data_IF_556218953000
#
_entry.id   IF_556218953000
#
_cell.length_a   1.000
_cell.length_b   1.000
_cell.length_c   1.000
_cell.angle_alpha   90.00
_cell.angle_beta   90.00
_cell.angle_gamma   90.00
#
_symmetry.space_group_name_H-M   'P 1'
#
loop_
_entity.id
_entity.type
_entity.pdbx_description
1 polymer ?
#
# COMPACT_ATOMS: atom_id res chain seq x y z
N UNK A 1 -28.34 -2.34 18.30
CA UNK A 1 -28.97 -2.78 19.67
C UNK A 1 -28.67 -4.34 19.50
N UNK A 2 -26.99 -4.41 20.10
CA UNK A 2 -26.67 -5.50 21.66
C UNK A 2 -25.28 -5.05 21.63
N UNK A 3 -24.74 -4.32 22.63
CA UNK A 3 -23.95 -4.61 23.20
C UNK A 3 -24.48 -4.57 24.82
N UNK A 4 -23.48 -5.20 25.51
CA UNK A 4 -23.21 -5.88 26.43
C UNK A 4 -22.46 -6.80 26.89
N UNK A 5 -21.30 -6.15 27.81
CA UNK A 5 -20.36 -6.57 28.37
C UNK A 5 -19.57 -7.56 28.18
N UNK A 6 -18.10 -6.75 28.36
CA UNK A 6 -17.11 -7.72 29.59
C UNK A 6 -16.35 -6.38 29.84
N UNK A 7 -16.56 -6.00 31.25
CA UNK A 7 -15.72 -5.55 31.83
C UNK A 7 -15.21 -6.04 33.05
N UNK A 8 -13.90 -6.36 33.59
CA UNK A 8 -13.21 -7.25 34.62
C UNK A 8 -12.98 -8.49 34.46
N UNK A 9 -11.79 -8.91 34.05
CA UNK A 9 -11.09 -10.12 35.14
C UNK A 9 -9.73 -9.63 34.63
N UNK A 10 -9.04 -8.73 35.72
CA UNK A 10 -7.39 -8.68 36.04
C UNK A 10 -6.97 -10.37 36.16
N UNK A 11 -6.21 -11.25 35.57
CA UNK A 11 -5.40 -12.05 35.82
C UNK A 11 -4.07 -11.79 35.53
N UNK A 12 -3.03 -12.80 36.31
CA UNK A 12 -1.72 -11.71 36.13
C UNK A 12 -0.81 -13.04 35.71
N UNK A 13 -0.23 -12.75 34.58
CA UNK A 13 0.78 -13.73 33.34
C UNK A 13 1.91 -13.86 34.41
N UNK A 14 2.55 -14.75 34.99
CA UNK A 14 3.92 -15.18 35.09
C UNK A 14 4.95 -14.83 34.30
N UNK A 15 5.98 -14.48 34.62
CA UNK A 15 7.11 -14.45 33.47
C UNK A 15 7.95 -14.95 33.89
N UNK A 16 8.32 -15.61 33.06
CA UNK A 16 9.19 -16.86 33.41
C UNK A 16 10.80 -16.26 32.69
N UNK A 17 11.25 -16.02 34.44
CA UNK A 17 12.62 -15.59 34.71
C UNK A 17 13.71 -16.34 33.50
N UNK A 18 14.17 -15.81 32.99
CA UNK A 18 15.67 -16.54 32.36
C UNK A 18 16.95 -15.92 32.96
N UNK A 19 17.58 -16.12 34.16
CA UNK A 19 18.12 -15.46 34.22
C UNK A 19 19.98 -15.69 33.31
N UNK A 20 20.55 -14.40 33.04
CA UNK A 20 21.52 -14.52 32.28
C UNK A 20 22.59 -13.40 33.33
N UNK A 21 23.25 -13.64 33.69
CA UNK A 21 24.40 -12.67 34.65
C UNK A 21 25.46 -12.68 33.63
N UNK A 22 25.60 -11.88 32.93
CA UNK A 22 27.39 -11.52 32.36
C UNK A 22 27.73 -9.60 33.17
N UNK A 23 28.61 -10.09 34.18
CA UNK A 23 29.32 -9.11 34.41
C UNK A 23 30.25 -8.56 33.25
N UNK A 24 30.65 -7.26 32.89
CA UNK A 24 32.00 -6.70 32.64
C UNK A 24 31.78 -5.56 33.13
N UNK A 25 32.70 -5.18 34.29
CA UNK A 25 33.09 -3.90 34.56
C UNK A 25 34.23 -2.61 33.81
N UNK A 26 33.87 -1.61 33.81
CA UNK A 26 34.81 -0.53 33.44
C UNK A 26 36.45 -0.42 33.25
N UNK A 27 37.12 0.52 32.48
CA UNK A 27 38.00 1.02 33.11
C UNK A 27 38.75 1.47 32.12
N UNK A 28 39.35 2.90 31.64
CA UNK A 28 39.03 4.44 31.47
C UNK A 28 40.22 4.47 30.38
N UNK A 29 39.60 5.71 29.82
CA UNK A 29 40.30 6.74 29.30
C UNK A 29 42.04 7.02 28.62
N UNK A 30 42.30 7.51 27.80
CA UNK A 30 43.66 7.96 27.21
C UNK A 30 43.63 9.52 26.30
N UNK A 31 43.43 10.45 26.49
CA UNK A 31 43.02 11.70 25.45
C UNK A 31 44.62 11.11 24.44
N UNK A 32 44.17 11.42 22.88
CA UNK A 32 45.31 11.62 22.53
C UNK A 32 44.91 12.64 21.43
N UNK A 33 45.59 13.99 21.12
CA UNK A 33 45.40 14.77 19.84
C UNK A 33 44.83 14.80 19.00
N UNK A 34 44.40 15.21 18.07
CA UNK A 34 44.61 15.60 17.02
C UNK A 34 45.31 16.24 16.34
N UNK A 35 46.30 15.17 14.97
CA UNK A 35 47.34 15.81 14.32
C UNK A 35 46.71 16.20 12.64
N UNK A 36 46.71 17.34 12.33
CA UNK A 36 46.21 17.96 11.15
C UNK A 36 47.36 17.32 10.53
N UNK A 37 46.79 16.84 9.20
CA UNK A 37 47.47 16.21 7.92
C UNK A 37 47.19 17.03 7.38
N UNK A 38 47.72 18.68 6.89
CA UNK A 38 47.91 18.90 5.58
C UNK A 38 48.38 18.45 4.26
N UNK A 39 47.40 17.52 3.61
CA UNK A 39 48.01 17.09 2.15
C UNK A 39 48.48 18.33 1.20
N UNK A 40 49.76 18.69 1.36
CA UNK A 40 49.58 19.69 -0.29
C UNK A 40 49.71 19.06 -1.27
N UNK A 41 49.09 19.16 -2.30
CA UNK A 41 49.15 18.44 -3.76
C UNK A 41 50.55 19.36 -4.38
N UNK A 42 51.09 18.79 -4.79
CA UNK A 42 52.16 19.86 -5.24
C UNK A 42 52.37 19.22 -6.98
N UNK A 43 51.93 19.81 -7.43
CA UNK A 43 52.17 19.58 -9.35
C UNK A 43 53.68 19.61 -9.67
N UNK A 44 54.15 18.60 -10.19
CA UNK A 44 55.50 18.32 -10.89
C UNK A 44 55.55 17.84 -11.80
N UNK A 45 55.10 18.46 -13.22
CA UNK A 45 55.09 17.61 -14.59
C UNK A 45 56.25 17.85 -14.53
N UNK A 46 57.11 16.63 -15.07
CA UNK A 46 58.20 16.27 -15.55
C UNK A 46 59.74 15.12 -15.58
N UNK A 47 58.55 13.54 -15.38
CA UNK A 47 59.52 12.59 -15.57
C UNK A 47 59.47 11.64 -17.05
N UNK A 48 59.98 11.82 -18.29
CA UNK A 48 60.12 10.93 -18.81
C UNK A 48 59.44 9.81 -19.72
N UNK A 49 59.20 10.03 -20.66
CA UNK A 49 58.29 9.01 -21.54
C UNK A 49 59.73 7.84 -21.76
N UNK A 50 59.17 6.37 -21.04
CA UNK A 50 60.17 5.11 -21.21
C UNK A 50 58.97 4.12 -22.14
N UNK A 51 58.99 4.14 -22.78
CA UNK A 51 57.64 3.50 -24.17
C UNK A 51 57.76 1.74 -23.57
N UNK A 52 57.45 1.06 -22.75
CA UNK A 52 57.02 -0.17 -22.86
C UNK A 52 56.18 -0.99 -24.04
N UNK A 53 56.91 -1.88 -24.58
CA UNK A 53 56.36 -2.49 -25.67
C UNK A 53 54.73 -2.87 -25.62
N UNK A 54 53.35 -2.50 -26.61
CA UNK A 54 52.34 -2.99 -26.69
C UNK A 54 51.82 -4.24 -26.41
N UNK A 55 51.73 -4.53 -25.16
CA UNK A 55 51.50 -6.07 -25.02
C UNK A 55 50.63 -6.51 -25.98
N UNK A 56 50.39 -7.98 -26.33
CA UNK A 56 49.56 -8.34 -27.67
C UNK A 56 47.80 -8.23 -27.14
N UNK A 57 46.94 -7.77 -27.22
CA UNK A 57 45.54 -7.63 -27.51
C UNK A 57 45.68 -9.06 -26.70
N UNK A 58 44.45 -9.20 -25.52
CA UNK A 58 43.81 -10.54 -25.13
C UNK A 58 42.75 -10.90 -26.14
N UNK A 59 42.92 -12.54 -26.21
CA UNK A 59 41.74 -12.89 -27.52
C UNK A 59 40.63 -13.35 -26.93
N UNK A 60 39.85 -12.64 -27.99
CA UNK A 60 38.99 -12.28 -27.79
C UNK A 60 37.71 -13.85 -27.03
N UNK A 61 37.34 -13.57 -25.95
CA UNK A 61 36.65 -14.71 -25.27
C UNK A 61 35.47 -15.14 -25.94
N UNK A 62 35.13 -16.36 -26.18
CA UNK A 62 34.20 -16.67 -26.81
C UNK A 62 32.97 -16.02 -26.43
N UNK A 63 32.32 -15.10 -27.51
CA UNK A 63 30.87 -14.51 -27.29
C UNK A 63 29.77 -15.75 -26.63
N UNK A 64 29.80 -15.55 -25.58
CA UNK A 64 28.68 -16.07 -25.00
C UNK A 64 27.11 -15.70 -26.12
N UNK A 65 26.91 -16.81 -27.28
CA UNK A 65 25.93 -16.99 -27.68
C UNK A 65 24.85 -16.21 -26.82
N UNK A 66 24.27 -15.06 -27.73
CA UNK A 66 22.36 -15.05 -27.00
C UNK A 66 21.90 -16.23 -27.44
N UNK A 67 21.30 -16.71 -25.73
CA UNK A 67 20.39 -17.80 -26.07
C UNK A 67 19.12 -17.12 -26.86
N UNK A 68 19.67 -17.79 -28.12
CA UNK A 68 18.66 -17.89 -29.12
C UNK A 68 17.36 -18.53 -28.63
N UNK A 69 16.61 -18.14 -28.63
CA UNK A 69 15.10 -18.85 -28.59
C UNK A 69 15.06 -19.90 -27.91
N UNK A 70 14.99 -19.63 -26.21
CA UNK A 70 14.97 -21.21 -25.71
C UNK A 70 13.66 -21.36 -26.15
N UNK A 71 13.42 -22.42 -26.70
CA UNK A 71 11.96 -22.91 -27.37
C UNK A 71 10.97 -22.48 -26.46
N UNK A 72 9.89 -22.06 -26.35
CA UNK A 72 8.82 -21.61 -25.06
C UNK A 72 8.31 -23.05 -24.94
N UNK A 73 9.16 -23.91 -24.14
CA UNK A 73 8.15 -25.35 -23.93
C UNK A 73 6.48 -24.73 -23.37
N UNK A 74 5.42 -24.98 -23.62
CA UNK A 74 4.15 -24.44 -23.08
C UNK A 74 4.28 -25.24 -21.93
N UNK A 75 3.96 -23.87 -21.47
CA UNK A 75 3.83 -24.09 -19.34
C UNK A 75 1.95 -25.09 -19.75
N UNK A 76 2.59 -25.75 -19.80
CA UNK A 76 1.47 -27.06 -18.78
C UNK A 76 1.37 -26.50 -17.45
N UNK A 77 0.23 -25.17 -17.33
CA UNK A 77 -0.36 -25.23 -16.61
C UNK A 77 -1.58 -25.28 -15.49
N UNK A 78 -1.42 -26.64 -14.51
CA UNK A 78 -2.39 -27.48 -14.23
C UNK A 78 -3.37 -26.22 -13.36
N UNK A 79 -4.57 -25.95 -14.00
CA UNK A 79 -5.72 -24.72 -12.83
C UNK A 79 -5.33 -25.74 -11.77
N UNK A 80 -5.69 -24.31 -10.27
CA UNK A 80 -5.86 -24.71 -9.49
C UNK A 80 -7.36 -25.53 -8.68
N UNK A 81 -7.48 -26.25 -7.32
CA UNK A 81 -8.64 -26.35 -6.95
C UNK A 81 -9.94 -25.69 -7.41
N UNK A 82 -11.18 -26.21 -7.36
CA UNK A 82 -12.36 -25.32 -6.91
C UNK A 82 -12.57 -24.70 -5.67
N UNK A 83 -11.80 -25.90 -5.00
CA UNK A 83 -11.65 -25.71 -3.29
C UNK A 83 -11.01 -24.56 -3.03
N UNK A 84 -9.94 -24.04 -3.59
CA UNK A 84 -8.98 -22.86 -3.25
C UNK A 84 -9.70 -21.93 -3.42
N UNK A 85 -10.95 -21.82 -4.18
CA UNK A 85 -11.97 -20.40 -4.63
C UNK A 85 -13.25 -20.27 -3.48
N UNK A 86 -13.17 -21.19 -2.80
CA UNK A 86 -14.55 -21.46 -1.39
C UNK A 86 -13.84 -20.74 -0.69
N UNK A 87 -12.31 -20.80 -0.09
CA UNK A 87 -12.21 -19.55 1.04
C UNK A 87 -11.57 -17.52 0.47
N UNK A 88 -12.07 -17.53 -0.54
CA UNK A 88 -11.97 -16.23 -1.05
C UNK A 88 -13.11 -15.15 -0.98
N UNK A 89 -12.55 -14.19 -0.81
CA UNK A 89 -14.13 -13.49 0.20
C UNK A 89 -15.15 -13.62 -0.35
N UNK A 90 -16.03 -14.23 0.42
CA UNK A 90 -17.20 -14.75 0.20
C UNK A 90 -18.58 -13.71 -0.15
N UNK A 91 -18.19 -12.68 0.34
CA UNK A 91 -19.24 -11.55 0.34
C UNK A 91 -18.16 -10.02 0.06
N UNK A 92 -17.63 -9.70 -0.83
CA UNK A 92 -16.95 -8.51 -1.15
C UNK A 92 -18.78 -7.49 -1.68
N UNK A 93 -18.31 -6.44 -1.78
CA UNK A 93 -19.65 -5.60 -2.29
C UNK A 93 -19.38 -5.52 -3.60
N UNK A 94 -20.72 -5.95 -4.37
CA UNK A 94 -20.52 -5.77 -5.78
C UNK A 94 -19.96 -7.04 -6.64
N UNK A 95 -20.13 -8.01 -5.74
CA UNK A 95 -19.59 -9.56 -6.45
C UNK A 95 -20.88 -10.36 -6.36
N UNK A 96 -20.95 -11.08 -7.15
CA UNK A 96 -22.24 -11.76 -7.98
C UNK A 96 -22.08 -13.29 -8.14
N UNK A 97 -20.54 -13.52 -8.65
CA UNK A 97 -20.03 -14.60 -8.69
C UNK A 97 -20.22 -16.09 -7.72
N UNK A 98 -20.75 -17.26 -7.62
CA UNK A 98 -20.10 -18.14 -7.17
C UNK A 98 -18.64 -18.68 -7.48
N UNK A 99 -18.48 -19.62 -6.28
CA UNK A 99 -16.94 -20.03 -6.33
C UNK A 99 -16.89 -21.21 -7.25
N UNK A 100 -17.55 -21.57 -7.98
CA UNK A 100 -17.80 -23.07 -8.83
C UNK A 100 -17.73 -22.19 -10.67
N UNK A 101 -18.37 -20.80 -10.37
CA UNK A 101 -18.50 -20.17 -11.48
C UNK A 101 -17.06 -19.10 -11.95
N UNK A 102 -16.68 -18.72 -10.64
CA UNK A 102 -15.14 -18.31 -10.31
C UNK A 102 -14.41 -19.63 -10.95
N UNK A 103 -14.35 -20.58 -10.04
CA UNK A 103 -13.02 -21.36 -11.20
C UNK A 103 -13.75 -22.05 -12.57
N UNK A 104 -14.58 -22.12 -12.99
CA UNK A 104 -15.14 -22.07 -14.52
C UNK A 104 -14.15 -20.91 -15.47
N UNK A 105 -14.22 -20.22 -14.97
CA UNK A 105 -14.24 -18.77 -15.76
C UNK A 105 -12.32 -18.40 -15.55
N UNK A 106 -12.06 -19.08 -14.42
CA UNK A 106 -10.68 -19.00 -14.02
C UNK A 106 -10.10 -20.05 -15.05
N UNK A 107 -10.12 -21.15 -15.33
CA UNK A 107 -9.65 -22.25 -15.80
C UNK A 107 -9.57 -21.85 -17.09
N UNK A 108 -10.74 -22.03 -17.58
CA UNK A 108 -11.03 -21.68 -19.17
C UNK A 108 -10.15 -20.16 -19.62
N UNK A 109 -9.64 -19.06 -18.71
CA UNK A 109 -8.89 -18.55 -19.40
C UNK A 109 -7.83 -18.79 -19.44
N UNK A 110 -7.26 -19.55 -17.74
CA UNK A 110 -5.59 -20.10 -17.91
C UNK A 110 -5.36 -21.11 -18.95
N UNK A 111 -6.50 -21.59 -19.67
CA UNK A 111 -6.34 -22.68 -20.51
C UNK A 111 -6.04 -22.14 -22.16
N UNK A 112 -7.11 -21.02 -22.39
CA UNK A 112 -6.54 -20.21 -23.15
C UNK A 112 -5.31 -19.20 -23.29
N UNK A 113 -4.69 -19.10 -21.97
CA UNK A 113 -4.11 -18.14 -21.87
C UNK A 113 -2.42 -19.43 -22.29
N UNK A 114 -2.25 -20.45 -21.86
CA UNK A 114 -1.37 -21.46 -22.18
C UNK A 114 -0.88 -21.23 -23.55
N UNK A 115 -1.99 -21.06 -24.24
CA UNK A 115 -2.13 -21.42 -25.98
C UNK A 115 -1.29 -20.11 -26.45
N UNK A 116 -1.53 -19.40 -26.28
CA UNK A 116 -1.19 -17.91 -26.47
C UNK A 116 0.72 -18.15 -25.87
N UNK A 117 1.30 -18.42 -26.89
CA UNK A 117 3.59 -18.28 -26.86
C UNK A 117 3.01 -17.28 -27.96
N UNK A 118 3.93 -16.17 -27.51
CA UNK A 118 4.82 -14.99 -28.59
C UNK A 118 4.18 -14.66 -29.58
N UNK A 119 3.42 -13.14 -29.65
CA UNK A 119 4.03 -12.54 -30.48
C UNK A 119 2.61 -12.05 -31.35
N UNK A 120 1.70 -12.97 -31.40
CA UNK A 120 -0.09 -12.51 -32.62
C UNK A 120 -0.67 -13.11 -32.11
N UNK A 121 -1.25 -12.61 -31.24
CA UNK A 121 -3.12 -13.01 -31.12
C UNK A 121 -3.75 -11.83 -30.47
N UNK A 122 -4.67 -11.28 -31.09
CA UNK A 122 -5.49 -9.58 -30.23
C UNK A 122 -6.08 -10.77 -29.22
N UNK A 123 -5.64 -10.96 -27.70
CA UNK A 123 -6.05 -11.21 -27.28
C UNK A 123 -7.77 -11.46 -26.59
N UNK A 124 -7.80 -9.86 -26.86
CA UNK A 124 -9.47 -9.55 -27.20
C UNK A 124 -10.07 -10.06 -28.05
N UNK A 125 -9.73 -10.66 -29.08
CA UNK A 125 -10.48 -11.57 -30.45
C UNK A 125 -10.84 -12.98 -29.89
N UNK A 126 -9.78 -13.82 -28.72
CA UNK A 126 -9.87 -14.60 -28.39
C UNK A 126 -10.66 -14.92 -27.05
N UNK A 127 -10.94 -13.25 -25.99
CA UNK A 127 -12.21 -13.27 -25.16
C UNK A 127 -13.56 -12.96 -25.83
N UNK A 128 -13.58 -12.33 -27.39
CA UNK A 128 -14.70 -12.28 -27.60
C UNK A 128 -15.49 -13.55 -28.36
N UNK A 129 -15.04 -14.62 -28.26
CA UNK A 129 -15.05 -15.74 -28.85
C UNK A 129 -15.59 -16.22 -27.48
N UNK A 130 -14.63 -16.78 -26.35
CA UNK A 130 -15.01 -16.82 -25.29
C UNK A 130 -16.50 -16.35 -24.57
N UNK A 131 -16.21 -15.17 -24.74
CA UNK A 131 -17.53 -14.08 -24.00
C UNK A 131 -18.85 -14.47 -24.77
N UNK A 132 -18.93 -14.54 -26.42
CA UNK A 132 -19.91 -14.74 -26.87
C UNK A 132 -20.53 -16.33 -26.67
N UNK A 133 -19.39 -17.63 -26.71
CA UNK A 133 -19.96 -18.63 -26.24
C UNK A 133 -20.63 -18.99 -25.18
N UNK A 134 -19.82 -18.36 -23.69
CA UNK A 134 -20.28 -18.31 -22.60
C UNK A 134 -20.98 -17.39 -22.09
N UNK A 135 -21.23 -16.29 -22.42
CA UNK A 135 -22.58 -15.38 -21.88
C UNK A 135 -21.46 -14.59 -20.43
N UNK A 136 -20.48 -14.66 -20.69
CA UNK A 136 -19.49 -14.19 -19.50
C UNK A 136 -19.54 -12.48 -20.09
N UNK A 137 -19.82 -12.04 -19.04
CA UNK A 137 -19.82 -10.36 -18.82
C UNK A 137 -18.03 -9.25 -18.41
N UNK A 138 -18.00 -8.54 -18.79
CA UNK A 138 -16.91 -7.37 -18.51
C UNK A 138 -16.43 -7.47 -17.03
N UNK A 139 -17.70 -7.55 -16.20
CA UNK A 139 -17.97 -7.85 -14.79
C UNK A 139 -16.91 -8.93 -14.35
N UNK A 140 -17.20 -10.20 -14.71
CA UNK A 140 -16.87 -11.33 -14.25
C UNK A 140 -15.83 -11.49 -14.29
N UNK A 141 -14.94 -11.30 -15.19
CA UNK A 141 -13.25 -11.29 -15.78
C UNK A 141 -12.59 -10.16 -14.49
N UNK A 142 -13.39 -9.46 -13.84
CA UNK A 142 -12.61 -8.45 -13.13
C UNK A 142 -13.41 -8.98 -11.45
N UNK A 143 -14.27 -9.43 -11.23
CA UNK A 143 -14.59 -10.21 -10.10
C UNK A 143 -13.51 -11.27 -9.80
N UNK A 144 -13.28 -12.37 -11.03
CA UNK A 144 -12.49 -13.37 -11.24
C UNK A 144 -10.75 -12.92 -10.40
N UNK A 145 -10.50 -11.70 -11.73
CA UNK A 145 -9.54 -11.43 -11.31
C UNK A 145 -8.73 -11.03 -9.94
N UNK A 146 -9.88 -10.17 -9.22
CA UNK A 146 -9.77 -9.78 -8.16
C UNK A 146 -9.91 -10.91 -7.28
N UNK A 147 -10.47 -11.99 -7.16
CA UNK A 147 -10.71 -13.59 -6.28
C UNK A 147 -9.54 -14.15 -6.60
N UNK A 148 -8.72 -14.07 -7.61
CA UNK A 148 -7.42 -14.50 -7.57
C UNK A 148 -6.26 -13.83 -6.64
N UNK A 149 -6.37 -12.62 -6.59
CA UNK A 149 -5.67 -11.61 -5.55
C UNK A 149 -5.71 -12.46 -4.69
N UNK A 150 -7.02 -12.56 -3.69
CA UNK A 150 -7.42 -13.68 -2.27
C UNK A 150 -6.58 -14.74 -2.45
N UNK A 151 -6.02 -15.75 -3.22
CA UNK A 151 -5.54 -16.50 -3.46
C UNK A 151 -4.04 -16.47 -2.71
N UNK A 152 -3.16 -17.92 -2.46
CA UNK A 152 -1.84 -17.70 -2.01
C UNK A 152 -1.14 -17.64 -3.32
N UNK A 153 0.23 -17.07 -2.65
CA UNK A 153 1.21 -17.59 -3.72
C UNK A 153 1.04 -17.71 -4.89
N UNK A 154 0.32 -16.56 -6.09
CA UNK A 154 0.39 -17.08 -7.32
C UNK A 154 1.56 -17.12 -8.37
N UNK A 155 1.50 -18.25 -8.82
CA UNK A 155 2.71 -18.30 -10.06
C UNK A 155 2.54 -17.15 -10.81
N UNK A 156 3.58 -17.40 -11.54
CA UNK A 156 3.74 -16.35 -12.68
C UNK A 156 2.77 -16.21 -13.81
N UNK A 157 2.17 -17.52 -14.38
CA UNK A 157 1.27 -17.22 -15.18
C UNK A 157 -0.29 -17.15 -14.85
N UNK A 158 -0.50 -17.01 -13.45
CA UNK A 158 -1.79 -16.86 -12.63
C UNK A 158 -1.62 -15.48 -12.69
N UNK A 159 -0.52 -14.72 -12.49
CA UNK A 159 -0.27 -13.48 -12.15
C UNK A 159 -0.45 -12.39 -13.49
N UNK A 160 0.38 -13.26 -14.41
CA UNK A 160 -0.08 -12.76 -16.01
C UNK A 160 -1.41 -12.94 -16.45
N UNK A 161 -2.31 -13.82 -15.66
CA UNK A 161 -3.55 -13.83 -16.52
C UNK A 161 -4.32 -13.28 -15.31
N UNK A 162 -4.44 -12.55 -14.22
CA UNK A 162 -5.18 -11.79 -13.64
C UNK A 162 -5.08 -10.20 -14.11
N UNK A 163 -3.58 -10.34 -14.21
CA UNK A 163 -3.64 -8.87 -15.35
C UNK A 163 -4.37 -8.76 -16.22
N UNK A 164 -4.06 -9.92 -17.34
CA UNK A 164 -5.07 -10.01 -18.88
C UNK A 164 -6.43 -9.94 -17.98
N UNK A 165 -6.74 -10.50 -17.85
CA UNK A 165 -8.18 -10.33 -17.14
C UNK A 165 -8.66 -8.97 -16.64
N UNK A 166 -7.95 -8.51 -15.62
CA UNK A 166 -8.26 -7.04 -15.61
C UNK A 166 -8.15 -5.98 -16.97
N UNK A 167 -7.26 -6.26 -17.69
CA UNK A 167 -7.27 -5.15 -19.22
C UNK A 167 -8.39 -5.81 -19.81
N UNK A 168 -8.81 -6.71 -19.59
CA UNK A 168 -9.77 -7.35 -20.36
C UNK A 168 -11.01 -6.80 -20.44
N UNK A 169 -11.46 -6.78 -18.87
CA UNK A 169 -12.58 -5.86 -18.41
C UNK A 169 -12.60 -4.72 -18.32
N UNK A 170 -11.69 -3.61 -18.79
CA UNK A 170 -11.33 -2.62 -19.14
C UNK A 170 -11.47 -1.85 -20.25
N UNK A 171 -10.30 -3.12 -21.26
CA UNK A 171 -11.14 -2.71 -22.81
C UNK A 171 -12.16 -3.09 -23.21
N UNK A 172 -13.30 -4.03 -22.39
CA UNK A 172 -14.27 -4.05 -23.06
C UNK A 172 -15.43 -2.63 -22.35
N UNK A 173 -14.66 -1.75 -21.50
CA UNK A 173 -15.92 -1.06 -20.34
C UNK A 173 -15.69 -0.82 -19.32
N UNK A 174 -15.52 -1.79 -18.70
CA UNK A 174 -15.85 -1.90 -17.25
C UNK A 174 -15.10 -1.24 -16.50
N UNK A 175 -15.96 0.33 -16.34
CA UNK A 175 -15.37 1.29 -15.30
C UNK A 175 -14.35 0.44 -14.40
N UNK A 176 -14.71 -0.30 -13.11
CA UNK A 176 -13.84 -0.77 -11.69
C UNK A 176 -12.89 -1.11 -12.01
N UNK A 177 -12.74 -2.14 -13.55
CA UNK A 177 -11.58 -2.32 -13.81
C UNK A 177 -10.36 -1.92 -13.93
N UNK A 178 -11.06 -0.66 -15.22
CA UNK A 178 -9.79 0.77 -15.46
C UNK A 178 -9.87 1.16 -14.80
N UNK A 179 -10.28 1.40 -13.07
CA UNK A 179 -10.01 2.59 -12.54
C UNK A 179 -8.61 1.75 -11.32
N UNK A 180 -9.25 0.30 -11.31
CA UNK A 180 -8.27 -0.71 -10.45
C UNK A 180 -6.40 -0.69 -10.77
N UNK A 181 -7.00 -0.81 -12.69
CA UNK A 181 -5.31 -0.96 -13.10
C UNK A 181 -5.01 0.41 -12.75
N UNK A 182 -5.45 1.63 -12.74
CA UNK A 182 -4.56 2.82 -12.52
C UNK A 182 -4.10 3.01 -11.06
N UNK A 183 -5.46 2.43 -9.88
CA UNK A 183 -4.95 1.78 -8.69
C UNK A 183 -3.46 1.38 -8.38
N UNK A 184 -3.28 0.29 -9.38
CA UNK A 184 -2.43 -0.65 -8.95
C UNK A 184 -1.15 0.13 -9.20
N UNK A 185 -1.80 0.26 -10.25
CA UNK A 185 0.01 0.97 -11.09
C UNK A 185 1.02 2.52 -10.07
N UNK A 186 -0.74 3.25 -9.55
CA UNK A 186 0.22 4.34 -8.67
C UNK A 186 0.66 4.36 -7.31
N UNK A 187 0.29 3.21 -6.54
CA UNK A 187 0.82 2.30 -5.47
C UNK A 187 1.68 1.57 -5.90
N UNK A 188 2.30 1.24 -7.04
CA UNK A 188 3.16 0.66 -7.09
C UNK A 188 4.84 1.57 -6.97
N UNK A 189 3.98 2.99 -6.87
CA UNK A 189 5.27 4.49 -6.86
C UNK A 189 5.80 5.11 -7.69
N UNK A 190 4.96 4.80 -9.28
CA UNK A 190 5.55 4.87 -10.34
C UNK A 190 4.91 5.63 -11.60
N UNK A 191 4.18 6.79 -10.92
CA UNK A 191 2.79 7.50 -11.74
C UNK A 191 3.22 8.04 -12.85
N UNK A 192 4.51 8.23 -12.87
CA UNK A 192 5.18 8.74 -14.40
C UNK A 192 5.13 8.10 -15.24
N UNK A 193 4.62 6.51 -14.70
CA UNK A 193 4.75 5.50 -15.85
C UNK A 193 3.21 5.01 -15.86
N UNK A 194 2.73 6.27 -15.66
CA UNK A 194 0.97 5.29 -15.85
C UNK A 194 1.18 5.01 -17.50
N UNK A 195 1.18 5.57 -18.52
CA UNK A 195 0.95 6.27 -19.88
C UNK A 195 1.93 4.86 -20.25
N UNK A 196 2.89 4.75 -20.14
CA UNK A 196 4.10 3.35 -20.64
C UNK A 196 3.14 2.33 -20.20
N UNK A 197 3.12 1.74 -19.03
CA UNK A 197 2.63 0.62 -18.05
C UNK A 197 1.65 0.36 -18.13
N UNK A 198 0.74 1.05 -18.87
CA UNK A 198 -1.34 0.69 -19.01
C UNK A 198 -1.53 1.97 -19.97
N UNK A 199 -1.04 1.90 -20.64
CA UNK A 199 -1.57 2.81 -22.11
C UNK A 199 -2.97 2.82 -21.92
N UNK A 200 -4.06 2.08 -22.66
CA UNK A 200 -4.92 1.82 -23.11
C UNK A 200 -5.95 2.41 -21.76
N UNK A 201 -5.51 1.40 -20.70
CA UNK A 201 -6.72 1.59 -18.82
C UNK A 201 -5.89 3.13 -18.73
N UNK A 202 -5.32 3.60 -19.50
CA UNK A 202 -4.79 5.18 -19.14
C UNK A 202 -5.31 5.86 -19.80
N UNK A 203 -5.89 5.86 -21.14
CA UNK A 203 -6.49 6.78 -22.44
C UNK A 203 -7.56 6.61 -21.59
N UNK A 204 -8.39 5.53 -21.05
CA UNK A 204 -10.15 5.45 -20.93
C UNK A 204 -10.02 6.20 -19.30
N UNK A 205 -8.97 5.72 -18.37
CA UNK A 205 -9.27 6.78 -17.38
C UNK A 205 -9.09 8.19 -17.65
N UNK A 206 -8.59 9.02 -18.38
CA UNK A 206 -8.71 10.37 -18.79
C UNK A 206 -9.74 10.75 -19.47
N UNK A 207 -10.62 9.35 -20.54
CA UNK A 207 -11.67 10.40 -21.20
C UNK A 207 -12.33 10.33 -19.17
N UNK A 208 -12.79 9.49 -18.74
CA UNK A 208 -13.24 9.14 -17.26
C UNK A 208 -13.17 10.45 -16.50
N UNK A 209 -11.99 11.13 -16.97
CA UNK A 209 -11.33 12.70 -15.77
C UNK A 209 -12.34 13.69 -16.37
N UNK A 210 -11.97 13.41 -17.59
CA UNK A 210 -12.29 14.59 -18.49
C UNK A 210 -14.33 14.95 -18.36
N UNK A 211 -15.09 13.80 -18.42
CA UNK A 211 -15.94 13.86 -18.52
C UNK A 211 -16.62 14.61 -16.76
N UNK A 212 -15.96 14.08 -16.45
CA UNK A 212 -16.03 14.30 -14.61
C UNK A 212 -17.02 14.10 -14.06
N UNK A 213 -17.86 12.98 -14.16
CA UNK A 213 -19.25 12.58 -13.49
C UNK A 213 -18.94 10.86 -13.06
N UNK A 214 -17.48 10.94 -12.63
CA UNK A 214 -17.19 9.46 -11.77
C UNK A 214 -16.09 10.36 -10.84
N UNK A 215 -16.67 10.29 -9.33
CA UNK A 215 -16.40 10.20 -8.17
C UNK A 215 -14.95 9.29 -8.00
N UNK A 216 -14.70 8.27 -8.51
CA UNK A 216 -13.74 8.05 -8.42
C UNK A 216 -12.81 7.70 -9.41
N UNK A 217 -12.87 8.26 -10.40
CA UNK A 217 -11.98 8.43 -11.21
C UNK A 217 -11.27 10.44 -10.97
N UNK A 218 -12.21 10.48 -10.47
CA UNK A 218 -11.61 12.15 -10.12
C UNK A 218 -10.45 11.74 -8.81
N UNK A 219 -11.09 11.10 -7.57
CA UNK A 219 -10.55 10.75 -6.51
C UNK A 219 -8.88 10.38 -7.13
N UNK A 220 -8.67 9.69 -8.15
CA UNK A 220 -7.30 9.36 -8.64
C UNK A 220 -6.81 10.24 -9.28
N UNK A 221 -7.07 10.91 -10.04
CA UNK A 221 -7.27 12.29 -10.23
C UNK A 221 -6.13 13.12 -9.17
N UNK A 222 -6.88 13.25 -8.28
CA UNK A 222 -6.87 14.28 -7.10
C UNK A 222 -5.41 13.80 -6.40
N UNK A 223 -5.48 12.37 -6.63
CA UNK A 223 -3.70 11.52 -5.95
C UNK A 223 -2.72 11.20 -6.87
N UNK A 224 -2.86 11.89 -8.04
CA UNK A 224 -2.10 11.92 -9.17
C UNK A 224 -1.05 13.53 -8.81
N UNK A 225 -2.78 14.38 -8.84
CA UNK A 225 -1.39 15.87 -8.63
C UNK A 225 -1.38 16.05 -7.28
N UNK A 226 -1.69 14.71 -6.26
CA UNK A 226 -1.09 15.16 -4.71
C UNK A 226 0.59 14.18 -4.68
N UNK A 227 0.85 13.33 -5.31
CA UNK A 227 1.55 12.99 -5.49
C UNK A 227 2.92 13.64 -6.68
N UNK A 228 2.26 14.57 -7.15
CA UNK A 228 3.39 15.68 -7.97
C UNK A 228 3.59 16.53 -7.12
N UNK A 229 2.76 16.83 -5.82
CA UNK A 229 3.31 18.21 -4.72
C UNK A 229 2.17 19.38 -5.35
N UNK A 230 1.24 19.08 -6.59
CA UNK A 230 0.12 19.83 -7.13
C UNK A 230 -0.68 19.98 -5.99
N UNK A 231 -0.99 20.68 -5.17
CA UNK A 231 -1.81 20.46 -3.37
C UNK A 231 -2.96 20.89 -3.51
N UNK A 232 -2.98 22.36 -3.94
CA UNK A 232 -4.85 22.80 -4.36
C UNK A 232 -5.07 22.29 -5.89
N UNK A 233 -4.78 21.80 -6.83
CA UNK A 233 -4.96 21.29 -7.79
C UNK A 233 -5.73 19.41 -7.00
N UNK A 234 -5.30 18.97 -6.11
CA UNK A 234 -5.51 17.67 -5.91
C UNK A 234 -6.77 18.04 -4.55
N UNK A 235 -6.24 19.11 -3.77
CA UNK A 235 -7.79 19.35 -3.54
C UNK A 235 -9.11 19.88 -3.56
N UNK A 236 -9.04 20.51 -4.59
CA UNK A 236 -9.96 21.25 -5.76
C UNK A 236 -10.51 19.46 -6.48
N UNK A 237 -9.95 18.56 -6.88
CA UNK A 237 -10.20 17.44 -7.26
C UNK A 237 -10.88 16.43 -6.26
N UNK A 238 -10.21 16.23 -4.91
CA UNK A 238 -11.17 15.77 -3.88
C UNK A 238 -12.38 15.97 -3.71
N UNK A 239 -12.66 17.63 -3.19
CA UNK A 239 -13.90 18.14 -3.20
C UNK A 239 -14.70 18.19 -4.28
N UNK A 240 -14.57 18.00 -5.67
CA UNK A 240 -15.14 18.03 -6.70
C UNK A 240 -16.08 16.62 -6.73
N UNK A 241 -14.94 15.52 -6.48
CA UNK A 241 -15.30 13.92 -6.34
C UNK A 241 -16.27 14.13 -5.22
N UNK A 242 -16.22 14.60 -4.25
CA UNK A 242 -17.87 14.89 -2.86
C UNK A 242 -18.65 14.99 -2.99
N UNK A 243 -18.48 16.30 -4.12
CA UNK A 243 -19.58 17.45 -4.72
C UNK A 243 -20.53 16.38 -5.84
N UNK A 244 -19.94 15.13 -6.87
CA UNK A 244 -20.81 14.59 -7.90
C UNK A 244 -20.81 13.67 -7.36
N UNK A 245 -20.54 12.75 -6.16
CA UNK A 245 -21.12 11.36 -5.33
C UNK A 245 -22.18 12.37 -4.65
N UNK A 246 -22.35 13.64 -4.42
CA UNK A 246 -23.94 13.88 -3.56
C UNK A 246 -24.34 13.98 -4.25
N UNK A 247 -24.22 14.84 -5.56
CA UNK A 247 -25.15 15.06 -6.27
C UNK A 247 -26.18 13.83 -7.17
N UNK A 248 -25.04 12.66 -7.63
CA UNK A 248 -25.67 11.45 -7.60
C UNK A 248 -26.53 10.61 -7.10
N UNK A 249 -26.02 10.79 -5.52
CA UNK A 249 -26.79 10.20 -4.53
C UNK A 249 -28.54 11.09 -4.57
N UNK A 250 -28.15 12.14 -4.43
CA UNK A 250 -29.83 13.26 -4.39
C UNK A 250 -30.85 12.94 -5.73
N UNK A 251 -30.01 11.91 -6.73
CA UNK A 251 -30.84 11.45 -8.06
C UNK A 251 -30.72 10.12 -8.36
N UNK A 252 -30.64 9.59 -7.09
CA UNK A 252 -31.09 7.86 -6.78
C UNK A 252 -29.87 7.16 -7.64
N UNK A 253 -28.79 7.57 -7.91
CA UNK A 253 -28.06 6.83 -8.80
C UNK A 253 -26.47 7.02 -8.17
N UNK A 254 -25.40 6.56 -8.33
CA UNK A 254 -24.28 6.51 -7.99
C UNK A 254 -23.63 5.58 -6.93
N UNK A 255 -22.46 4.82 -7.13
CA UNK A 255 -21.49 4.63 -6.05
C UNK A 255 -20.25 5.39 -5.95
N UNK A 256 -19.93 5.44 -4.97
CA UNK A 256 -18.58 6.21 -4.12
C UNK A 256 -17.69 5.24 -3.48
N UNK A 257 -17.18 4.51 -4.74
CA UNK A 257 -16.25 3.08 -3.87
C UNK A 257 -15.50 3.55 -3.52
N UNK A 258 -14.61 4.68 -3.11
CA UNK A 258 -13.43 4.87 -2.99
C UNK A 258 -13.70 6.30 -1.65
N UNK A 259 -14.96 6.79 -1.47
CA UNK A 259 -15.12 7.61 -0.18
C UNK A 259 -14.00 7.57 0.21
N UNK A 260 -13.64 6.77 0.94
CA UNK A 260 -12.73 6.89 2.32
C UNK A 260 -11.40 7.12 1.93
N UNK A 261 -10.75 6.81 1.04
CA UNK A 261 -9.54 7.18 0.42
C UNK A 261 -9.65 8.44 0.07
N UNK A 262 -10.69 9.03 -0.81
CA UNK A 262 -10.58 10.55 -1.37
C UNK A 262 -10.96 11.59 0.32
N UNK A 263 -11.74 11.05 1.20
CA UNK A 263 -11.63 11.70 2.17
C UNK A 263 -10.37 11.86 3.11
N UNK A 264 -9.93 10.87 3.08
CA UNK A 264 -8.72 11.10 4.41
C UNK A 264 -7.50 11.74 3.42
N UNK A 265 -7.48 11.58 2.09
CA UNK A 265 -6.46 12.17 1.07
C UNK A 265 -6.97 13.85 1.17
N UNK A 266 -8.19 14.23 1.32
CA UNK A 266 -8.10 15.59 1.43
C UNK A 266 -7.79 16.01 2.68
N UNK A 267 -8.02 15.44 4.11
CA UNK A 267 -7.89 16.01 5.03
C UNK A 267 -6.21 15.97 5.11
N UNK A 268 -5.28 15.06 4.67
CA UNK A 268 -4.20 15.18 4.81
C UNK A 268 -3.39 16.38 4.15
N UNK A 269 -4.14 16.79 3.35
CA UNK A 269 -3.89 18.44 2.31
C UNK A 269 -4.03 18.95 3.32
N UNK A 270 -5.72 19.05 3.74
CA UNK A 270 -6.00 20.54 4.91
C UNK A 270 -4.93 20.36 5.90
N UNK A 271 -4.65 19.06 6.49
CA UNK A 271 -3.75 19.39 7.66
C UNK A 271 -2.51 19.40 7.54
N UNK A 272 -1.79 19.66 5.85
CA UNK A 272 -0.18 20.31 5.43
C UNK A 272 -0.68 21.95 5.07
N UNK A 273 -1.79 22.14 5.04
CA UNK A 273 -1.97 23.83 5.08
C UNK A 273 -2.39 24.31 6.19
N UNK A 274 -2.77 23.44 7.10
CA UNK A 274 -3.15 24.45 8.87
C UNK A 274 -4.51 24.35 9.17
N UNK A 275 -5.48 24.06 7.85
CA UNK A 275 -6.84 23.58 8.14
C UNK A 275 -7.06 23.11 9.04
N UNK A 276 -6.66 22.97 10.35
CA UNK A 276 -6.75 21.49 11.01
C UNK A 276 -8.34 20.87 12.05
N UNK A 277 -8.77 21.80 12.33
CA UNK A 277 -10.28 21.67 12.50
C UNK A 277 -11.42 21.18 11.51
N UNK A 278 -10.37 21.58 9.59
CA UNK A 278 -11.58 20.84 8.65
C UNK A 278 -11.02 19.26 8.34
N UNK A 279 -9.81 19.44 8.63
CA UNK A 279 -8.98 17.63 8.85
C UNK A 279 -9.55 16.96 9.93
N UNK A 280 -9.49 17.90 10.87
CA UNK A 280 -10.27 17.08 12.53
C UNK A 280 -11.50 16.29 11.77
N UNK A 281 -12.47 16.94 11.61
CA UNK A 281 -13.84 16.81 10.73
C UNK A 281 -13.69 15.50 9.87
N UNK A 282 -13.14 15.29 8.80
CA UNK A 282 -12.84 14.67 8.00
C UNK A 282 -11.97 13.56 8.21
N UNK A 283 -11.32 13.23 9.45
CA UNK A 283 -10.84 12.16 10.40
C UNK A 283 -11.80 11.55 10.76
N UNK A 284 -12.54 12.85 12.26
CA UNK A 284 -13.22 12.06 12.50
C UNK A 284 -14.51 11.04 11.96
N UNK A 285 -15.38 11.69 11.12
CA UNK A 285 -16.18 11.10 10.41
C UNK A 285 -16.01 9.24 10.06
N UNK A 286 -14.82 9.79 9.11
CA UNK A 286 -14.59 8.07 8.69
C UNK A 286 -13.38 7.35 9.79
N UNK A 287 -13.21 8.03 11.01
CA UNK A 287 -12.71 6.82 12.20
C UNK A 287 -14.06 6.71 12.95
N UNK A 288 -14.70 7.40 13.09
CA UNK A 288 -16.16 6.99 13.94
C UNK A 288 -17.07 5.79 12.92
N UNK A 289 -16.73 5.68 11.06
CA UNK A 289 -16.95 4.57 10.93
C UNK A 289 -16.22 2.97 10.67
N UNK A 290 -14.66 3.38 11.43
CA UNK A 290 -14.20 2.27 11.98
C UNK A 290 -12.46 2.65 10.57
N UNK A 291 -12.71 3.46 10.08
CA UNK A 291 -11.29 3.47 8.96
C UNK A 291 -10.05 3.94 9.77
N UNK A 292 -9.26 2.68 9.66
CA UNK A 292 -7.63 2.33 10.34
C UNK A 292 -7.09 3.68 10.27
N UNK A 293 -6.83 4.15 9.16
CA UNK A 293 -6.39 5.45 8.85
C UNK A 293 -6.33 6.77 9.60
N UNK A 294 -7.75 7.13 8.87
CA UNK A 294 -8.00 8.54 10.13
C UNK A 294 -8.15 8.02 11.25
N UNK A 295 -8.22 6.71 11.67
CA UNK A 295 -8.01 6.76 13.49
C UNK A 295 -6.16 7.18 13.81
N UNK A 296 -5.76 6.39 12.99
CA UNK A 296 -4.15 6.85 12.92
C UNK A 296 -4.37 8.18 13.07
N UNK A 297 -4.22 9.22 12.22
CA UNK A 297 -4.16 9.97 11.43
C UNK A 297 -4.90 11.51 12.20
N UNK A 298 -6.20 10.75 12.77
CA UNK A 298 -7.14 11.71 14.47
C UNK A 298 -6.34 11.68 15.39
N UNK A 299 -6.04 10.09 15.96
CA UNK A 299 -4.93 10.16 17.22
C UNK A 299 -3.44 10.93 17.31
N UNK A 300 -3.19 11.14 15.96
CA UNK A 300 -1.39 11.78 15.62
C UNK A 300 -1.71 13.04 15.43
N UNK A 301 -2.69 13.73 14.99
CA UNK A 301 -3.24 15.21 14.74
C UNK A 301 -2.22 16.28 15.52
N UNK A 302 -2.60 16.37 16.82
CA UNK A 302 -2.25 17.14 17.53
C UNK A 302 -0.61 17.05 17.93
N UNK A 303 0.06 15.86 17.82
CA UNK A 303 1.54 15.76 17.65
C UNK A 303 2.56 16.35 17.01
N UNK A 304 1.41 16.07 15.07
CA UNK A 304 1.99 16.66 14.40
C UNK A 304 1.53 17.84 14.01
N UNK A 305 1.11 18.87 14.83
CA UNK A 305 1.01 20.08 14.80
C UNK A 305 0.96 21.07 16.10
N UNK A 306 2.35 21.06 17.23
CA UNK A 306 2.73 21.22 18.49
C UNK A 306 2.19 23.29 18.32
N UNK A 307 2.14 23.33 19.67
CA UNK A 307 1.40 24.77 19.75
C UNK A 307 0.45 25.27 19.39
N UNK A 308 -0.63 24.57 19.08
CA UNK A 308 -1.88 24.55 18.89
C UNK A 308 -3.09 24.08 19.96
N UNK A 309 -4.36 24.62 19.88
CA UNK A 309 -5.10 24.14 21.47
C UNK A 309 -5.62 22.66 20.74
N UNK A 310 -5.55 21.78 21.50
CA UNK A 310 -5.22 20.55 21.56
C UNK A 310 -6.92 19.90 21.27
N UNK A 311 -6.62 19.44 20.16
CA UNK A 311 -8.59 18.63 19.54
C UNK A 311 -8.68 17.38 20.21
N UNK A 312 -7.98 16.82 20.27
CA UNK A 312 -8.02 15.31 20.95
C UNK A 312 -7.15 14.84 22.17
N UNK A 313 -7.77 14.57 23.42
CA UNK A 313 -6.56 14.27 24.13
C UNK A 313 -6.06 13.07 24.42
N UNK A 314 -5.29 13.13 25.71
CA UNK A 314 -4.67 12.03 25.36
C UNK A 314 -4.96 10.12 25.40
N UNK A 315 -5.85 10.42 26.47
CA UNK A 315 -7.21 9.01 26.37
C UNK A 315 -7.17 8.88 24.88
N UNK A 316 -8.18 9.70 24.32
CA UNK A 316 -8.78 9.77 22.80
C UNK A 316 -7.68 9.26 22.23
N UNK A 317 -6.46 9.67 22.12
CA UNK A 317 -5.29 9.59 21.01
C UNK A 317 -4.79 8.18 20.92
N UNK A 318 -4.85 7.99 22.41
CA UNK A 318 -4.55 6.25 22.76
C UNK A 318 -5.77 5.44 22.13
N UNK A 319 -6.54 5.60 22.06
CA UNK A 319 -7.85 4.57 21.67
C UNK A 319 -7.88 4.43 20.67
N UNK A 320 -7.84 5.80 19.51
CA UNK A 320 -8.19 5.88 18.65
C UNK A 320 -6.36 5.42 17.93
N UNK A 321 -5.17 5.22 17.99
CA UNK A 321 -4.09 4.33 18.02
C UNK A 321 -4.46 3.00 18.04
N UNK A 322 -5.00 2.69 19.40
CA UNK A 322 -5.24 1.37 19.36
C UNK A 322 -6.27 0.40 18.61
N UNK A 323 -7.39 1.43 17.96
CA UNK A 323 -8.24 1.12 16.82
C UNK A 323 -7.35 0.75 15.54
N UNK A 324 -6.83 1.38 15.15
CA UNK A 324 -6.13 1.91 13.98
C UNK A 324 -4.85 0.57 14.82
N UNK A 325 -4.13 0.33 15.22
CA UNK A 325 -3.22 -1.10 15.57
C UNK A 325 -4.17 -2.34 15.46
N UNK A 326 -5.05 -2.28 16.11
CA UNK A 326 -5.94 -3.52 16.11
C UNK A 326 -6.64 -3.80 14.55
N UNK A 327 -6.43 -2.73 13.95
CA UNK A 327 -7.11 -3.18 12.40
C UNK A 327 -5.75 -3.24 11.57
N UNK A 328 -4.69 -3.32 11.97
CA UNK A 328 -3.66 -3.73 11.26
C UNK A 328 -2.54 -2.54 10.92
N UNK A 329 -3.03 -1.72 10.88
CA UNK A 329 -2.72 0.48 10.22
C UNK A 329 -0.79 0.00 10.69
N UNK A 330 -0.49 -0.22 9.56
CA UNK A 330 1.16 -0.34 10.21
C UNK A 330 2.12 0.24 11.18
N UNK A 331 1.48 1.98 11.14
CA UNK A 331 2.16 3.28 11.82
C UNK A 331 1.86 3.25 12.85
N UNK A 332 0.51 2.88 13.44
CA UNK A 332 -0.11 2.95 14.78
C UNK A 332 1.02 2.59 16.19
N UNK A 333 1.38 0.86 16.05
CA UNK A 333 2.35 0.92 17.15
C UNK A 333 3.70 1.76 17.62
N UNK A 334 4.22 2.25 16.15
CA UNK A 334 4.68 3.44 16.61
C UNK A 334 4.57 4.75 17.38
N UNK A 335 3.31 5.13 16.61
CA UNK A 335 2.48 6.08 17.41
C UNK A 335 2.24 6.07 19.10
N UNK A 336 1.53 4.84 18.91
CA UNK A 336 1.54 4.39 20.70
C UNK A 336 2.34 4.35 21.22
N UNK A 337 3.58 3.90 20.73
CA UNK A 337 4.59 3.96 21.68
C UNK A 337 5.29 5.51 21.85
N UNK A 338 5.55 6.49 20.92
CA UNK A 338 5.24 7.37 21.22
C UNK A 338 4.82 8.42 21.99
N UNK A 339 3.46 8.35 21.75
CA UNK A 339 2.33 8.70 23.12
C UNK A 339 2.82 8.32 24.33
N UNK A 340 2.49 6.56 24.54
CA UNK A 340 3.49 6.06 25.90
C UNK A 340 4.52 6.82 26.26
N UNK A 341 5.09 7.50 25.69
CA UNK A 341 6.58 7.83 26.21
C UNK A 341 6.74 9.30 26.40
N UNK A 342 5.77 9.96 25.63
CA UNK A 342 5.23 11.63 26.06
C UNK A 342 4.55 11.76 27.63
N UNK A 343 3.68 10.23 27.74
CA UNK A 343 2.85 10.13 29.00
C UNK A 343 3.80 9.83 30.14
N UNK A 344 4.60 8.81 29.98
CA UNK A 344 5.91 8.69 30.70
C UNK A 344 6.72 10.05 31.56
N UNK A 345 7.54 10.80 30.20
CA UNK A 345 8.05 11.91 30.40
C UNK A 345 7.24 12.68 31.14
N UNK A 346 5.80 13.04 31.22
CA UNK A 346 4.84 13.89 32.31
C UNK A 346 4.86 13.48 33.61
N UNK A 347 4.42 12.04 33.87
CA UNK A 347 4.47 11.47 34.97
C UNK A 347 5.32 11.32 35.56
N UNK A 348 6.77 11.64 35.12
CA UNK A 348 8.16 11.63 35.88
C UNK A 348 7.96 13.24 35.96
N UNK A 349 7.62 14.30 35.37
CA UNK A 349 7.90 15.57 35.77
C UNK A 349 6.76 15.88 36.97
N UNK A 350 5.39 14.89 36.77
CA UNK A 350 4.37 15.04 37.89
C UNK A 350 5.06 14.43 39.32
N UNK A 351 5.91 13.76 39.36
CA UNK A 351 6.21 12.82 40.47
C UNK A 351 5.22 11.55 40.50
N UNK A 352 4.75 11.20 39.80
CA UNK A 352 3.86 10.16 39.56
C UNK A 352 4.34 9.14 38.96
N UNK A 353 5.38 8.03 40.10
CA UNK A 353 6.52 7.11 39.79
C UNK A 353 5.46 5.56 39.37
N UNK A 354 4.59 5.52 39.45
CA UNK A 354 3.48 4.23 39.49
C UNK A 354 3.09 4.30 37.91
N UNK A 355 2.85 5.40 37.73
CA UNK A 355 2.44 5.80 36.52
C UNK A 355 3.28 5.97 35.24
N UNK A 356 4.13 6.60 35.76
CA UNK A 356 5.34 6.57 34.77
C UNK A 356 5.64 5.21 34.72
N UNK A 357 6.32 4.31 35.66
CA UNK A 357 6.54 3.33 35.37
C UNK A 357 5.49 2.13 34.22
N UNK A 358 4.04 2.39 34.42
CA UNK A 358 2.91 1.74 33.33
C UNK A 358 3.39 1.95 31.84
N UNK A 359 3.40 3.38 31.88
CA UNK A 359 3.68 3.90 30.80
C UNK A 359 4.73 3.51 29.91
N UNK A 360 6.38 3.19 30.62
CA UNK A 360 7.65 2.94 30.28
C UNK A 360 7.26 1.24 29.38
N UNK A 361 6.37 0.45 30.39
CA UNK A 361 6.18 -0.94 30.36
C UNK A 361 5.36 -0.96 28.60
N UNK A 362 4.22 -0.02 28.81
CA UNK A 362 3.30 -0.11 27.33
C UNK A 362 4.20 0.45 26.01
N UNK A 363 4.78 1.19 25.81
CA UNK A 363 5.68 1.85 25.18
C UNK A 363 6.54 0.99 24.86
N UNK A 364 7.39 0.21 25.57
CA UNK A 364 8.04 -1.15 25.42
C UNK A 364 7.13 -2.29 24.27
N UNK A 365 6.44 -2.56 24.65
CA UNK A 365 5.42 -3.33 24.64
C UNK A 365 5.02 -2.87 23.19
N UNK A 366 4.30 -1.59 22.67
CA UNK A 366 4.13 -1.38 21.66
C UNK A 366 5.35 -1.06 20.30
N UNK A 367 6.82 -0.66 21.14
CA UNK A 367 7.94 -1.13 20.24
C UNK A 367 8.22 -2.10 19.70
N UNK A 368 7.45 -3.28 20.56
CA UNK A 368 7.59 -4.52 19.86
C UNK A 368 7.20 -5.05 18.78
N UNK A 369 6.21 -5.12 19.17
CA UNK A 369 5.01 -4.86 18.02
C UNK A 369 5.21 -4.34 17.00
N UNK A 370 5.38 -3.07 16.74
CA UNK A 370 6.02 -2.49 15.76
C UNK A 370 7.42 -3.33 14.95
N UNK A 371 7.98 -3.65 15.55
CA UNK A 371 9.50 -4.53 14.90
C UNK A 371 8.98 -5.45 14.74
N UNK A 372 7.61 -6.30 15.24
CA UNK A 372 7.65 -7.42 14.97
C UNK A 372 6.72 -7.42 13.74
N UNK A 373 5.91 -6.28 13.57
CA UNK A 373 5.44 -6.22 12.20
C UNK A 373 6.32 -5.42 10.53
N UNK A 374 7.31 -4.44 11.43
CA UNK A 374 8.59 -4.86 10.20
C UNK A 374 8.93 -5.86 9.45
N UNK A 375 9.14 -6.76 10.23
CA UNK A 375 9.47 -7.93 10.03
C UNK A 375 8.60 -8.89 8.95
N UNK A 376 7.47 -8.72 9.03
CA UNK A 376 6.36 -9.06 8.16
C UNK A 376 6.43 -8.37 6.96
N UNK A 377 6.68 -8.82 5.79
CA UNK A 377 6.84 -7.93 4.40
C UNK A 377 5.98 -6.38 4.19
N UNK A 378 6.04 -5.30 4.16
CA UNK A 378 4.57 -4.10 4.45
C UNK A 378 3.88 -4.18 3.17
N UNK A 379 4.63 -5.25 2.38
CA UNK A 379 3.62 -4.89 0.62
C UNK A 379 2.70 -4.99 0.44
N UNK A 380 1.66 -5.38 1.28
CA UNK A 380 0.30 -5.73 0.80
C UNK A 380 -0.92 -4.95 1.80
N UNK A 381 -0.23 -4.26 2.97
CA UNK A 381 -1.02 -3.48 3.76
C UNK A 381 -1.55 -2.49 3.36
N UNK A 382 -1.65 -1.64 2.03
CA UNK A 382 -2.28 -0.57 1.77
C UNK A 382 -3.63 -1.55 0.58
N UNK A 383 -4.06 -2.44 0.53
CA UNK A 383 -5.15 -3.25 -0.13
C UNK A 383 -5.92 -2.88 0.91
N UNK A 384 -6.84 -1.96 1.07
CA UNK A 384 -8.30 -1.28 1.02
C UNK A 384 -9.42 -1.64 0.27
#
# INVERSE_FOLDING_TARGET
>A
MLCRHLSSRRAPWRATQVLCSGRCSPSPSAARTPQTLIRTYSSDRSRMRQRAAPKPAPSPSPRRRPETMAESRPLEVRPRSPDDFKLTTPNREGFSLDHKIVHRIYSEFLHAASGLHQGQKHWLSEFANVTAEHDIKPQDFYEVALRMSDLDALSRVEHESQSRMLDSASELGHVPATLHIIRTVLYGKSPENLQRSCPRAYARFRTLVAEGRNPDALTLEGKLHALRGERDQAAALFRRAKDVAAAAVASGGGGFQWKNLCQVELAKLQEAVGARQDAYREYRALADAGDAEACYHLGTLDARMPGTVRLVNETEARELLTQAATAGYPAAPTALADLETGMYDRAVADGHKDAAAGHLLDAQEWRNLAAAWKMRDPKNYEVY
#
